data_IF_851487691989
#
_entry.id   IF_851487691989
#
_cell.length_a   1.000
_cell.length_b   1.000
_cell.length_c   1.000
_cell.angle_alpha   90.00
_cell.angle_beta   90.00
_cell.angle_gamma   90.00
#
_symmetry.space_group_name_H-M   'P 1'
#
loop_
_entity.id
_entity.type
_entity.pdbx_description
1 polymer ?
#
# COMPACT_ATOMS: atom_id res chain seq x y z
N UNK A 1 10.23 0.00 7.60
CA UNK A 1 9.35 1.26 7.66
C UNK A 1 8.15 0.71 8.26
N UNK A 2 7.58 -0.32 7.09
CA UNK A 2 6.23 -0.59 6.66
C UNK A 2 6.09 -2.01 7.43
N UNK A 3 6.57 -2.85 8.14
CA UNK A 3 6.59 -3.48 9.39
C UNK A 3 6.26 -3.03 10.69
N UNK A 4 7.06 -1.66 10.97
CA UNK A 4 6.68 -1.20 12.16
C UNK A 4 5.58 0.16 12.01
N UNK A 5 5.07 0.38 11.03
CA UNK A 5 3.82 1.29 10.69
C UNK A 5 2.79 0.31 10.65
N UNK A 6 2.80 -0.63 10.30
CA UNK A 6 2.25 -1.57 9.89
C UNK A 6 1.41 -2.69 11.59
N UNK A 7 2.36 -2.86 12.25
CA UNK A 7 2.08 -3.16 13.64
C UNK A 7 1.37 -2.07 14.68
N UNK A 8 1.85 -0.81 14.36
CA UNK A 8 0.98 -0.01 15.17
C UNK A 8 -0.46 0.38 14.82
N UNK A 9 -0.50 0.54 13.42
CA UNK A 9 -1.60 0.28 12.54
C UNK A 9 -2.33 -0.26 13.23
N UNK A 10 -1.97 -2.02 12.83
CA UNK A 10 -3.01 -2.96 13.55
C UNK A 10 -3.36 -3.17 15.26
N UNK A 11 -2.71 -2.44 15.88
CA UNK A 11 -2.68 -2.16 17.70
C UNK A 11 -3.95 -1.18 17.69
N UNK A 12 -3.99 0.25 16.76
CA UNK A 12 -4.69 0.77 16.93
C UNK A 12 -6.33 0.32 17.57
N UNK A 13 -7.08 -0.19 16.36
CA UNK A 13 -8.24 -0.61 16.63
C UNK A 13 -8.43 -1.39 17.90
N UNK A 14 -7.89 -2.09 18.53
CA UNK A 14 -8.06 -2.75 19.67
C UNK A 14 -8.12 -2.01 20.57
N UNK A 15 -7.48 -0.99 20.98
CA UNK A 15 -7.83 0.40 21.89
C UNK A 15 -9.34 0.12 22.07
N UNK A 16 -10.01 0.75 20.55
CA UNK A 16 -11.29 0.76 20.43
C UNK A 16 -12.45 -0.44 21.01
N UNK A 17 -11.99 -1.58 20.85
CA UNK A 17 -12.90 -2.39 21.37
C UNK A 17 -12.91 -3.07 22.70
N UNK A 18 -11.75 -2.87 23.52
CA UNK A 18 -11.04 -3.21 24.49
C UNK A 18 -12.12 -3.19 26.11
N UNK A 19 -12.98 -1.71 25.82
CA UNK A 19 -13.71 -1.62 26.85
C UNK A 19 -14.92 -0.80 26.66
N UNK A 20 -16.27 -1.20 26.74
CA UNK A 20 -17.28 -0.33 26.04
C UNK A 20 -18.08 0.68 27.36
N UNK A 21 -17.06 0.02 29.28
CA UNK A 21 -17.38 0.70 29.93
C UNK A 21 -16.62 1.78 30.43
N UNK A 22 -15.24 1.84 29.88
CA UNK A 22 -14.05 2.64 30.10
C UNK A 22 -14.74 3.83 28.92
N UNK A 23 -15.27 3.59 27.93
CA UNK A 23 -15.74 4.82 27.48
C UNK A 23 -16.24 5.71 27.76
N UNK A 24 -17.68 5.59 28.98
CA UNK A 24 -18.12 6.02 29.84
C UNK A 24 -17.64 6.54 30.66
N UNK A 25 -16.30 6.75 30.99
CA UNK A 25 -15.33 7.62 32.04
C UNK A 25 -14.50 8.47 31.75
N UNK A 26 -14.66 8.56 29.97
CA UNK A 26 -13.65 9.18 29.22
C UNK A 26 -14.25 10.48 29.33
N UNK A 27 -14.03 11.87 29.39
CA UNK A 27 -14.28 12.73 29.08
C UNK A 27 -14.09 13.07 27.83
N UNK A 28 -15.07 14.08 26.56
CA UNK A 28 -14.82 13.79 25.46
C UNK A 28 -13.24 14.39 24.36
N UNK A 29 -12.98 15.07 25.52
CA UNK A 29 -11.41 15.78 25.28
C UNK A 29 -10.15 14.54 25.43
N UNK A 30 -10.38 14.23 26.56
CA UNK A 30 -10.07 13.31 27.35
C UNK A 30 -9.94 11.49 25.96
N UNK A 31 -10.80 11.38 25.06
CA UNK A 31 -11.12 10.25 24.52
C UNK A 31 -10.54 10.69 23.29
N UNK A 32 -10.48 11.87 22.87
CA UNK A 32 -9.98 12.34 21.56
C UNK A 32 -8.77 12.31 21.73
N UNK A 33 -8.06 12.98 22.60
CA UNK A 33 -6.57 13.18 23.09
C UNK A 33 -5.68 11.90 22.57
N UNK A 34 -6.61 10.46 23.85
CA UNK A 34 -6.07 9.36 23.38
C UNK A 34 -5.93 8.72 22.13
N UNK A 35 -7.33 8.76 21.38
CA UNK A 35 -7.16 8.43 19.48
C UNK A 35 -6.13 8.88 18.60
N UNK A 36 -5.85 10.24 19.15
CA UNK A 36 -5.21 11.05 18.28
C UNK A 36 -4.10 10.77 18.62
N UNK A 37 -3.41 10.65 19.80
CA UNK A 37 -1.97 10.09 20.01
C UNK A 37 -1.91 8.79 19.61
N UNK A 38 -2.63 7.92 20.02
CA UNK A 38 -3.13 6.20 19.60
C UNK A 38 -2.56 6.04 18.25
N UNK A 39 -3.73 6.73 17.52
CA UNK A 39 -4.03 6.55 16.23
C UNK A 39 -2.89 6.92 14.70
N UNK A 40 -2.61 8.69 15.08
CA UNK A 40 -1.99 9.33 14.02
C UNK A 40 -0.66 9.26 15.23
N UNK A 41 -0.21 10.02 16.00
CA UNK A 41 1.05 10.17 16.20
C UNK A 41 1.90 9.28 16.66
N UNK A 42 1.31 7.91 17.41
CA UNK A 42 2.01 7.11 17.19
C UNK A 42 3.05 5.92 15.98
N UNK A 43 1.84 6.14 15.21
CA UNK A 43 2.42 5.36 14.22
C UNK A 43 3.54 6.07 12.55
N UNK A 44 3.17 7.57 13.24
CA UNK A 44 3.99 8.76 12.25
C UNK A 44 5.09 8.64 13.14
N UNK A 45 5.30 8.47 14.61
CA UNK A 45 6.67 8.55 15.14
C UNK A 45 7.86 8.04 14.32
N UNK A 46 7.77 6.14 13.93
CA UNK A 46 8.65 6.11 13.52
C UNK A 46 9.59 6.73 11.80
N UNK A 47 8.22 7.74 11.27
CA UNK A 47 8.46 8.39 9.91
C UNK A 47 9.20 9.40 10.30
N UNK A 48 9.63 10.33 11.72
CA UNK A 48 10.30 11.11 11.84
C UNK A 48 11.77 11.34 11.42
N UNK A 49 12.55 10.25 12.28
CA UNK A 49 14.04 10.29 11.88
C UNK A 49 14.41 9.53 10.54
N UNK A 50 13.43 8.78 9.57
CA UNK A 50 13.62 8.83 8.06
C UNK A 50 13.71 9.87 7.69
N UNK A 51 12.60 10.60 7.74
CA UNK A 51 12.30 11.65 6.78
C UNK A 51 13.43 12.49 7.15
N UNK A 52 13.59 13.07 7.97
CA UNK A 52 15.07 13.85 8.55
C UNK A 52 16.09 13.10 7.92
N UNK A 53 16.60 11.93 8.23
CA UNK A 53 17.66 11.46 7.55
C UNK A 53 17.89 11.48 5.81
N UNK A 54 16.31 11.28 5.53
CA UNK A 54 16.35 11.48 3.79
C UNK A 54 16.71 12.72 3.23
N UNK A 55 16.00 13.89 4.13
CA UNK A 55 16.11 14.85 3.67
C UNK A 55 17.78 15.86 4.07
N UNK A 56 18.44 15.07 4.75
CA UNK A 56 19.70 15.04 5.14
C UNK A 56 20.71 14.44 4.05
N UNK A 57 20.22 13.81 2.96
CA UNK A 57 20.60 13.47 1.26
C UNK A 57 20.36 13.72 0.42
N UNK A 58 19.79 14.58 0.24
CA UNK A 58 18.58 15.52 -0.58
C UNK A 58 18.22 14.63 -1.50
N UNK A 59 17.17 13.34 -0.74
CA UNK A 59 16.80 12.45 -1.25
C UNK A 59 14.75 12.73 -1.64
N UNK A 60 14.38 13.66 -2.01
CA UNK A 60 12.83 14.03 -1.95
C UNK A 60 12.15 13.11 -2.60
N UNK A 61 12.83 12.21 -3.15
CA UNK A 61 11.62 10.85 -3.52
C UNK A 61 11.19 9.99 -2.98
N UNK A 62 12.51 9.43 -2.10
CA UNK A 62 12.03 8.79 -0.81
C UNK A 62 11.22 9.21 0.20
N UNK A 63 11.20 10.66 0.49
CA UNK A 63 10.94 11.50 1.41
C UNK A 63 8.99 11.00 0.76
N UNK A 64 8.69 11.50 -0.36
CA UNK A 64 7.48 11.55 -0.84
C UNK A 64 6.71 10.51 -0.47
N UNK A 65 7.95 9.01 -1.30
CA UNK A 65 7.50 7.50 -1.95
C UNK A 65 7.24 6.98 -0.05
N UNK A 66 7.89 7.59 0.98
CA UNK A 66 7.78 7.12 2.22
C UNK A 66 6.16 7.52 3.09
N UNK A 67 6.28 8.91 2.89
CA UNK A 67 5.17 9.45 3.25
C UNK A 67 4.15 8.96 2.24
N UNK A 68 3.45 8.73 1.55
CA UNK A 68 2.78 8.18 0.70
C UNK A 68 2.64 6.80 0.74
N UNK A 69 3.05 6.12 1.41
CA UNK A 69 3.10 4.17 2.08
C UNK A 69 2.66 4.21 3.31
N UNK A 70 2.99 5.34 4.04
CA UNK A 70 2.79 5.33 5.15
C UNK A 70 1.14 6.06 5.69
N UNK A 71 0.68 7.05 4.87
CA UNK A 71 0.04 7.67 4.49
C UNK A 71 -1.49 6.61 4.23
N UNK A 72 -1.07 5.89 3.18
CA UNK A 72 -1.90 4.72 2.50
C UNK A 72 -2.43 3.49 3.72
N UNK A 73 -1.10 3.15 4.61
CA UNK A 73 -1.12 2.06 5.64
C UNK A 73 -2.44 2.86 6.67
N UNK A 74 -1.98 4.06 7.28
CA UNK A 74 -2.80 4.77 8.51
C UNK A 74 -4.20 5.47 7.97
N UNK A 75 -4.43 5.41 6.17
CA UNK A 75 -5.72 5.15 6.01
C UNK A 75 -6.08 4.39 5.48
N UNK A 76 -6.09 3.01 5.32
CA UNK A 76 -6.70 2.02 5.43
C UNK A 76 -6.75 1.14 6.52
N UNK A 77 -5.95 1.28 7.60
CA UNK A 77 -6.41 0.36 9.34
C UNK A 77 -7.43 0.97 9.43
N UNK A 78 -8.10 1.39 8.85
CA UNK A 78 -9.40 1.82 9.72
C UNK A 78 -9.64 2.79 10.93
N UNK A 79 -7.63 2.84 11.29
CA UNK A 79 -8.03 3.08 12.73
C UNK A 79 -8.20 4.63 12.85
N UNK A 80 -8.17 5.86 12.07
CA UNK A 80 -8.66 7.13 12.50
C UNK A 80 -10.27 7.88 12.22
N UNK A 81 -10.47 7.01 11.34
CA UNK A 81 -11.74 7.82 10.92
C UNK A 81 -12.03 8.84 9.80
N UNK A 82 -12.36 9.97 10.65
CA UNK A 82 -12.38 11.44 10.25
C UNK A 82 -11.01 12.00 10.44
N UNK A 83 -10.10 11.58 11.37
CA UNK A 83 -9.29 11.87 11.79
C UNK A 83 -7.89 11.53 10.91
N UNK A 84 -7.79 10.39 10.42
CA UNK A 84 -7.14 10.51 9.23
C UNK A 84 -7.29 11.12 7.69
N UNK A 85 -8.33 11.25 7.69
CA UNK A 85 -8.58 12.33 6.58
C UNK A 85 -8.06 13.63 6.86
N UNK A 86 -8.55 14.15 8.32
CA UNK A 86 -8.09 15.27 8.83
C UNK A 86 -6.53 15.54 8.72
N UNK A 87 -5.96 14.57 8.81
CA UNK A 87 -4.25 14.60 8.81
C UNK A 87 -3.99 14.41 7.14
N UNK A 88 -4.85 13.86 7.23
CA UNK A 88 -4.55 13.87 4.94
C UNK A 88 -4.56 15.32 4.63
N UNK A 89 -5.80 15.46 4.44
CA UNK A 89 -6.00 16.93 4.43
C UNK A 89 -4.95 18.34 4.36
N UNK A 90 -4.26 17.86 6.24
CA UNK A 90 -3.64 19.01 6.54
C UNK A 90 -2.58 18.74 6.22
N UNK A 91 -1.87 17.69 5.54
CA UNK A 91 -0.57 16.87 4.74
C UNK A 91 -0.49 17.68 3.88
N UNK A 92 -1.52 17.51 2.93
CA UNK A 92 -1.49 18.49 1.72
C UNK A 92 -1.84 20.33 1.82
N UNK A 93 -2.23 20.32 3.10
CA UNK A 93 -2.24 21.54 2.67
C UNK A 93 -0.92 22.61 3.06
N UNK A 94 -0.41 21.70 4.18
CA UNK A 94 1.12 22.30 4.50
C UNK A 94 1.94 21.97 3.21
N UNK A 95 2.24 20.61 2.53
CA UNK A 95 2.83 20.80 1.02
C UNK A 95 2.30 21.19 0.12
N UNK A 96 0.92 22.43 0.43
CA UNK A 96 0.68 23.41 -0.86
C UNK A 96 1.17 24.56 -0.42
N UNK A 97 1.25 24.92 1.28
CA UNK A 97 2.02 25.91 1.70
C UNK A 97 3.73 25.47 1.71
N UNK A 98 4.31 24.59 1.55
CA UNK A 98 5.74 24.31 1.66
C UNK A 98 5.97 24.50 -0.10
N UNK A 99 4.85 24.17 -0.78
CA UNK A 99 5.56 24.63 -2.51
C UNK A 99 5.24 25.80 -2.78
N UNK A 100 4.32 26.47 -2.37
CA UNK A 100 4.15 27.75 -2.50
C UNK A 100 5.56 28.91 -1.57
N UNK A 101 6.23 28.29 -0.91
CA UNK A 101 7.37 28.91 -0.62
C UNK A 101 8.87 28.11 -1.19
N UNK A 102 8.62 27.63 -2.08
CA UNK A 102 9.54 26.68 -2.84
C UNK A 102 10.84 27.83 -3.56
N UNK A 103 10.15 29.21 -3.72
CA UNK A 103 11.32 30.18 -4.41
C UNK A 103 12.66 30.29 -3.28
N UNK A 104 12.43 29.95 -2.04
CA UNK A 104 13.37 29.39 -0.86
C UNK A 104 13.95 28.63 -1.00
N UNK A 105 13.82 27.83 -1.93
CA UNK A 105 14.47 26.32 -2.02
C UNK A 105 14.96 26.11 -3.30
N UNK A 106 16.41 26.36 -3.92
CA UNK A 106 16.90 26.53 -4.71
C UNK A 106 16.70 25.15 -6.04
N UNK A 107 16.80 24.25 -4.87
CA UNK A 107 16.99 22.36 -5.81
C UNK A 107 15.65 22.20 -5.84
N UNK A 108 14.79 22.54 -5.33
CA UNK A 108 13.16 22.24 -5.48
C UNK A 108 13.01 23.11 -6.99
N UNK A 109 13.21 24.46 -6.99
CA UNK A 109 12.96 25.33 -7.76
C UNK A 109 13.60 24.87 -9.20
N UNK A 110 14.76 24.99 -9.22
CA UNK A 110 14.97 23.95 -10.46
C UNK A 110 14.57 22.96 -11.22
N UNK A 111 13.78 22.04 -10.19
CA UNK A 111 13.05 20.94 -10.68
C UNK A 111 11.99 21.00 -11.03
N UNK A 112 10.77 22.09 -10.53
CA UNK A 112 9.55 22.75 -11.18
C UNK A 112 9.94 23.61 -12.15
N UNK A 113 10.72 24.21 -12.46
CA UNK A 113 10.87 25.10 -13.75
C UNK A 113 11.59 24.05 -14.83
N UNK A 114 12.06 23.55 -14.63
CA UNK A 114 12.29 22.54 -15.52
C UNK A 114 11.07 21.45 -16.09
N UNK A 115 10.06 21.61 -15.40
CA UNK A 115 8.47 20.96 -15.44
C UNK A 115 7.58 21.63 -16.24
N UNK A 116 7.51 22.99 -15.61
CA UNK A 116 6.72 23.42 -16.08
C UNK A 116 6.54 24.42 -17.49
N UNK A 117 7.77 23.96 -18.12
CA UNK A 117 8.39 25.08 -19.17
C UNK A 117 8.01 23.81 -20.75
N UNK A 118 8.14 25.11 -21.92
CA UNK A 118 8.54 24.65 -22.98
C UNK A 118 9.22 23.42 -23.17
N UNK A 119 9.09 22.68 -24.32
CA UNK A 119 10.16 21.78 -24.78
C UNK A 119 11.65 21.97 -24.92
N UNK A 120 11.82 23.70 -24.90
CA UNK A 120 13.06 24.02 -25.12
C UNK A 120 13.87 24.32 -23.77
N UNK A 121 13.31 24.42 -22.77
CA UNK A 121 13.96 24.69 -21.45
C UNK A 121 13.69 23.83 -20.56
N UNK A 122 12.87 22.10 -20.58
CA UNK A 122 13.03 20.87 -20.06
C UNK A 122 14.78 20.53 -20.14
N UNK A 123 14.53 19.56 -19.26
CA UNK A 123 15.82 19.09 -18.72
C UNK A 123 16.50 17.83 -19.93
N UNK A 124 16.86 17.39 -20.50
CA UNK A 124 17.37 16.54 -21.68
C UNK A 124 17.15 15.16 -21.00
N UNK A 125 17.12 14.75 -19.99
CA UNK A 125 16.52 13.87 -19.74
C UNK A 125 14.72 13.33 -19.99
N UNK A 126 14.00 14.52 -19.64
CA UNK A 126 12.62 14.61 -19.83
C UNK A 126 12.41 15.05 -20.98
N UNK A 127 13.15 15.30 -22.10
CA UNK A 127 12.89 15.24 -23.59
C UNK A 127 13.29 14.59 -24.49
N UNK A 128 14.03 13.34 -24.06
CA UNK A 128 14.86 12.31 -24.25
C UNK A 128 13.69 10.87 -24.23
N UNK A 129 13.20 11.73 -22.95
CA UNK A 129 12.28 10.22 -22.50
C UNK A 129 10.61 10.28 -23.07
N UNK A 130 10.48 11.40 -23.62
CA UNK A 130 9.03 11.98 -24.21
C UNK A 130 9.30 12.39 -25.90
N UNK A 131 10.62 11.85 -26.43
CA UNK A 131 11.23 11.16 -27.79
C UNK A 131 11.11 9.43 -27.88
N UNK A 132 11.77 9.23 -27.24
CA UNK A 132 11.43 7.63 -26.70
C UNK A 132 10.49 7.17 -27.08
N UNK A 133 8.83 7.37 -25.90
CA UNK A 133 7.79 7.32 -26.05
C UNK A 133 6.64 7.98 -27.55
N UNK A 134 7.20 8.94 -27.57
CA UNK A 134 6.49 9.39 -29.00
C UNK A 134 7.46 8.42 -30.01
N UNK A 135 8.30 7.70 -30.65
CA UNK A 135 9.13 7.33 -31.38
C UNK A 135 8.71 5.76 -31.40
N UNK A 136 8.16 5.12 -30.82
CA UNK A 136 7.37 3.64 -30.19
C UNK A 136 6.24 3.81 -31.03
N UNK A 137 5.77 4.58 -31.25
CA UNK A 137 4.29 4.46 -31.72
C UNK A 137 3.27 3.25 -31.13
N UNK A 138 2.44 2.73 -31.87
CA UNK A 138 1.29 1.94 -31.68
C UNK A 138 2.17 0.69 -31.74
N UNK A 139 3.29 0.17 -32.48
CA UNK A 139 3.50 -1.24 -32.19
C UNK A 139 5.27 -1.10 -31.89
N UNK A 140 5.80 0.00 -31.79
CA UNK A 140 7.05 -0.25 -31.19
C UNK A 140 8.50 -0.70 -32.68
N UNK A 141 9.29 -0.06 -32.00
CA UNK A 141 10.44 -0.19 -32.69
C UNK A 141 10.87 -1.34 -32.65
N UNK A 142 10.47 -2.33 -31.81
CA UNK A 142 10.94 -4.04 -31.43
C UNK A 142 12.01 -4.25 -30.55
N UNK A 143 12.00 -5.58 -29.77
CA UNK A 143 12.74 -5.33 -28.53
C UNK A 143 14.57 -5.18 -28.83
N UNK A 144 15.07 -4.51 -28.14
CA UNK A 144 16.56 -4.21 -28.35
C UNK A 144 16.88 -3.21 -29.26
N UNK A 145 15.95 -2.21 -30.10
CA UNK A 145 16.12 -1.06 -31.17
C UNK A 145 15.66 -0.02 -30.48
N UNK A 146 15.45 -0.41 -29.64
CA UNK A 146 15.26 1.61 -28.73
C UNK A 146 17.07 2.30 -28.75
N UNK A 147 16.49 3.19 -29.57
CA UNK A 147 17.73 4.56 -30.16
C UNK A 147 17.99 5.46 -28.83
N UNK A 148 17.16 6.05 -28.09
CA UNK A 148 17.31 6.78 -26.78
C UNK A 148 18.33 5.67 -25.50
N UNK A 149 18.34 4.61 -25.68
CA UNK A 149 19.14 3.45 -24.54
C UNK A 149 20.77 3.90 -25.39
N UNK A 150 20.92 3.97 -26.16
CA UNK A 150 22.34 3.71 -26.78
C UNK A 150 22.53 5.36 -27.06
N UNK A 151 23.07 5.93 -25.65
CA UNK A 151 23.89 7.42 -25.25
C UNK A 151 23.12 8.54 -25.12
N UNK A 152 21.86 8.64 -25.84
CA UNK A 152 20.97 9.96 -25.24
C UNK A 152 20.15 9.84 -24.31
N UNK A 153 19.63 8.91 -23.58
CA UNK A 153 18.66 8.93 -22.33
C UNK A 153 19.63 8.39 -20.77
N UNK A 154 19.65 9.70 -20.47
CA UNK A 154 20.49 9.15 -19.32
C UNK A 154 19.72 8.05 -18.21
N UNK A 155 20.28 6.90 -17.69
CA UNK A 155 19.40 6.56 -16.73
C UNK A 155 18.59 5.82 -17.28
N UNK A 156 18.64 5.55 -18.59
CA UNK A 156 17.66 4.44 -19.55
C UNK A 156 17.34 3.05 -18.73
N UNK A 157 18.53 2.69 -18.05
CA UNK A 157 18.17 1.46 -17.85
C UNK A 157 17.56 1.48 -16.20
N UNK A 158 17.29 2.50 -15.36
CA UNK A 158 17.32 2.85 -14.33
C UNK A 158 15.75 3.65 -14.27
N UNK A 159 15.79 4.70 -14.01
CA UNK A 159 14.38 5.75 -13.95
C UNK A 159 13.64 5.73 -14.76
N UNK A 160 13.87 5.78 -16.01
CA UNK A 160 13.31 6.10 -17.55
C UNK A 160 13.39 4.80 -18.02
N UNK A 161 13.13 3.53 -17.45
CA UNK A 161 12.94 2.39 -18.05
C UNK A 161 11.79 2.27 -18.99
N UNK A 162 10.62 2.57 -18.31
CA UNK A 162 9.39 2.76 -19.23
C UNK A 162 9.74 3.38 -20.49
N UNK A 163 9.75 4.35 -20.46
CA UNK A 163 10.13 5.13 -21.50
C UNK A 163 11.07 4.20 -23.18
N UNK A 164 12.12 3.31 -22.71
CA UNK A 164 12.76 2.68 -23.44
C UNK A 164 11.55 1.63 -23.31
N UNK A 165 11.22 1.08 -23.10
CA UNK A 165 9.83 0.03 -23.12
C UNK A 165 8.44 0.30 -23.87
N UNK A 166 8.44 2.06 -23.99
CA UNK A 166 7.48 2.51 -25.29
C UNK A 166 7.71 2.36 -26.20
N UNK A 167 9.27 2.98 -25.89
CA UNK A 167 10.07 2.68 -27.86
C UNK A 167 10.16 1.83 -28.00
N UNK A 168 10.34 0.49 -27.98
CA UNK A 168 10.90 -1.02 -27.92
C UNK A 168 9.24 -1.68 -28.31
N UNK A 169 8.76 -1.57 -27.29
CA UNK A 169 7.45 -2.47 -27.34
C UNK A 169 6.02 -1.32 -28.37
N UNK A 170 6.07 0.12 -28.06
CA UNK A 170 4.79 0.83 -28.47
C UNK A 170 3.91 0.76 -27.49
N UNK A 171 2.85 1.71 -27.77
CA UNK A 171 1.81 2.21 -26.89
C UNK A 171 1.28 0.68 -26.50
N UNK A 172 0.87 -0.17 -27.52
CA UNK A 172 0.02 -1.35 -26.93
C UNK A 172 1.19 -1.95 -25.41
N UNK A 173 2.02 -2.42 -26.15
CA UNK A 173 2.96 -2.70 -25.12
C UNK A 173 2.99 -2.27 -24.00
N UNK A 174 3.29 -1.18 -23.44
CA UNK A 174 3.18 -0.07 -22.57
C UNK A 174 1.94 -0.21 -21.99
N UNK A 175 0.76 -0.33 -22.46
CA UNK A 175 -0.61 -0.63 -21.69
C UNK A 175 -0.57 -1.97 -21.46
N UNK A 176 -0.24 -2.87 -21.86
CA UNK A 176 0.77 -4.12 -21.28
C UNK A 176 0.75 -4.41 -19.80
N UNK A 177 1.93 -3.67 -20.08
CA UNK A 177 3.12 -3.61 -18.46
C UNK A 177 1.77 -2.87 -17.66
N UNK A 178 1.42 -1.91 -17.97
CA UNK A 178 0.32 -1.05 -17.35
C UNK A 178 -0.43 -1.72 -16.35
N UNK A 179 -1.30 -2.50 -17.53
CA UNK A 179 -2.43 -3.99 -16.83
C UNK A 179 -1.70 -5.01 -16.26
N UNK A 180 -0.92 -5.23 -16.38
CA UNK A 180 0.11 -6.16 -15.93
C UNK A 180 0.14 -5.74 -14.13
N UNK A 181 0.96 -4.73 -13.87
CA UNK A 181 1.44 -4.02 -13.02
C UNK A 181 -0.11 -4.19 -11.81
N UNK A 182 -1.32 -3.37 -12.90
CA UNK A 182 -2.43 -3.04 -12.24
C UNK A 182 -3.27 -4.70 -11.21
N UNK A 183 -3.25 -5.66 -12.60
CA UNK A 183 -3.49 -6.69 -11.62
C UNK A 183 -2.81 -7.38 -10.66
N UNK A 184 -1.19 -7.10 -10.82
CA UNK A 184 -0.62 -7.61 -9.85
C UNK A 184 -0.66 -6.87 -8.40
N UNK A 185 -0.77 -5.82 -7.96
CA UNK A 185 -1.27 -5.29 -7.28
C UNK A 185 -2.63 -5.67 -6.52
N UNK A 186 -3.53 -5.23 -7.61
CA UNK A 186 -5.32 -5.90 -7.17
C UNK A 186 -4.90 -7.39 -6.40
N UNK A 187 -3.89 -8.24 -7.26
CA UNK A 187 -4.15 -10.10 -6.07
C UNK A 187 -3.50 -9.61 -5.47
N UNK A 188 -2.08 -8.97 -5.21
CA UNK A 188 -1.51 -8.72 -3.68
C UNK A 188 -2.34 -8.19 -2.57
N UNK A 189 -3.08 -7.23 -3.10
CA UNK A 189 -4.14 -6.20 -2.05
C UNK A 189 -5.52 -7.69 -1.63
N UNK A 190 -5.66 -8.18 -2.57
CA UNK A 190 -7.01 -9.50 -2.39
C UNK A 190 -5.95 -10.32 -1.35
N UNK A 191 -4.44 -10.71 -1.36
CA UNK A 191 -4.22 -11.47 -0.67
C UNK A 191 -3.73 -11.07 0.47
N UNK A 192 -3.20 -9.96 1.13
CA UNK A 192 -3.27 -8.79 2.05
C UNK A 192 -4.55 -8.86 2.92
N UNK A 193 -6.05 -8.67 2.18
CA UNK A 193 -6.96 -8.79 3.20
C UNK A 193 -7.60 -10.08 3.81
N UNK A 194 -7.36 -11.11 3.06
CA UNK A 194 -7.87 -12.62 3.35
C UNK A 194 -6.50 -13.15 4.68
N UNK A 195 -5.20 -11.86 5.05
CA UNK A 195 -4.28 -13.07 6.05
C UNK A 195 -4.62 -13.03 7.19
N UNK A 196 -4.23 -13.90 8.11
CA UNK A 196 -4.83 -14.80 9.39
C UNK A 196 -5.49 -12.96 10.32
N UNK A 197 -4.79 -12.24 10.32
CA UNK A 197 -4.64 -11.50 11.29
C UNK A 197 -4.50 -9.50 10.59
N UNK A 198 -4.84 -8.32 11.41
CA UNK A 198 -4.88 -7.48 11.03
C UNK A 198 -3.50 -6.74 11.10
N UNK A 199 -2.17 -7.23 11.43
CA UNK A 199 -0.93 -7.16 11.45
C UNK A 199 -0.50 -7.37 9.48
N UNK A 200 -0.59 -8.60 9.39
CA UNK A 200 -0.35 -9.39 8.01
C UNK A 200 -1.40 -8.42 7.08
N UNK A 201 -2.40 -8.17 7.21
CA UNK A 201 -3.20 -6.92 6.07
C UNK A 201 -2.28 -6.38 5.91
N UNK A 202 -1.86 -5.19 6.90
CA UNK A 202 -1.13 -4.29 6.60
C UNK A 202 -0.28 -4.08 6.65
N UNK A 203 0.48 -5.10 6.24
CA UNK A 203 1.74 -5.47 6.26
C UNK A 203 1.91 -5.79 4.35
N UNK A 204 0.92 -6.29 4.05
CA UNK A 204 0.72 -6.71 2.89
C UNK A 204 0.04 -5.54 1.93
N UNK A 205 -0.69 -5.09 2.50
CA UNK A 205 -1.13 -3.63 2.17
C UNK A 205 0.12 -2.48 2.05
N UNK A 206 0.73 -2.25 2.88
CA UNK A 206 1.84 -1.64 3.04
C UNK A 206 2.83 -2.27 1.54
N UNK A 207 3.08 -3.27 1.90
CA UNK A 207 4.52 -3.58 -0.13
C UNK A 207 3.33 -3.62 -0.72
N UNK A 208 1.84 -3.17 -1.33
CA UNK A 208 1.16 -3.20 -2.23
C UNK A 208 1.25 -2.28 -2.86
N UNK A 209 1.22 -0.81 -1.22
CA UNK A 209 0.91 0.42 -1.64
C UNK A 209 2.83 0.68 -2.39
N UNK A 210 3.62 0.92 -1.29
CA UNK A 210 4.90 1.25 -2.38
C UNK A 210 4.63 0.62 -3.46
N UNK A 211 4.50 -0.37 -4.48
CA UNK A 211 4.65 -1.03 -5.57
C UNK A 211 3.82 0.25 -6.07
N UNK A 212 2.56 0.43 -5.98
CA UNK A 212 1.82 1.33 -6.52
C UNK A 212 2.34 2.66 -6.67
N UNK A 213 2.62 3.11 -5.33
CA UNK A 213 3.42 4.39 -5.77
C UNK A 213 4.68 4.61 -6.77
N UNK A 214 5.33 3.69 -6.49
CA UNK A 214 6.50 3.32 -7.81
C UNK A 214 6.25 3.54 -8.52
N UNK A 215 4.89 2.83 -9.16
CA UNK A 215 4.73 2.11 -10.58
C UNK A 215 4.40 3.82 -11.25
N UNK A 216 2.84 4.48 -10.16
CA UNK A 216 2.24 5.05 -10.42
C UNK A 216 3.70 6.94 -10.77
N UNK A 217 4.34 6.77 -9.40
CA UNK A 217 5.10 8.43 -9.95
C UNK A 217 6.22 7.76 -11.24
N UNK A 218 6.58 6.04 -11.56
CA UNK A 218 7.58 6.55 -12.51
C UNK A 218 7.36 6.69 -13.75
N UNK A 219 5.61 6.24 -14.00
CA UNK A 219 4.96 6.36 -15.44
C UNK A 219 4.77 8.00 -15.55
N UNK A 220 4.41 8.64 -13.94
CA UNK A 220 4.03 9.87 -13.95
C UNK A 220 4.95 11.24 -14.34
N UNK A 221 6.25 10.61 -13.97
CA UNK A 221 7.89 11.49 -14.26
C UNK A 221 8.35 11.13 -15.69
N UNK A 222 8.33 10.27 -16.41
CA UNK A 222 8.44 9.82 -17.61
C UNK A 222 7.36 10.19 -18.69
N UNK A 223 6.35 10.84 -18.23
CA UNK A 223 5.16 11.08 -19.31
C UNK A 223 5.17 12.56 -19.09
N UNK A 224 6.16 13.00 -18.00
CA UNK A 224 6.07 14.41 -17.48
C UNK A 224 5.23 15.07 -16.86
N UNK A 225 4.19 14.14 -16.24
CA UNK A 225 2.97 14.25 -15.50
C UNK A 225 3.47 14.76 -14.15
N UNK A 226 4.61 14.78 -13.41
CA UNK A 226 5.13 14.98 -12.16
C UNK A 226 6.66 15.29 -13.09
N UNK A 227 7.01 16.28 -12.12
CA UNK A 227 8.80 16.77 -11.89
C UNK A 227 9.86 15.58 -11.75
N UNK A 228 10.93 15.31 -12.21
CA UNK A 228 12.00 14.08 -12.86
C UNK A 228 12.05 14.13 -11.16
N UNK A 229 11.59 12.96 -10.43
CA UNK A 229 12.21 12.17 -8.61
C UNK A 229 13.16 11.15 -8.79
N UNK A 230 13.48 10.81 -9.75
CA UNK A 230 14.31 9.79 -10.16
C UNK A 230 14.11 8.06 -9.35
N UNK A 231 12.83 7.79 -9.02
CA UNK A 231 12.11 6.43 -8.94
C UNK A 231 12.07 5.49 -9.74
N UNK A 232 12.67 4.50 -9.13
CA UNK A 232 12.85 3.19 -10.15
C UNK A 232 11.42 2.73 -10.50
N UNK A 233 11.07 1.97 -11.62
CA UNK A 233 10.13 0.79 -11.96
C UNK A 233 10.52 -0.26 -11.69
N UNK A 234 9.62 -0.88 -10.24
CA UNK A 234 9.65 -2.14 -9.71
C UNK A 234 9.60 -3.48 -10.71
N UNK A 235 10.67 -4.33 -10.23
CA UNK A 235 11.20 -5.59 -11.16
C UNK A 235 11.76 -5.15 -12.88
N UNK A 236 11.60 -3.64 -13.74
CA UNK A 236 12.51 -3.75 -14.49
C UNK A 236 13.55 -3.07 -14.49
N UNK A 237 13.86 -2.19 -13.11
CA UNK A 237 14.98 -0.96 -12.63
C UNK A 237 16.24 -2.07 -12.86
N UNK A 238 17.26 -1.88 -12.98
CA UNK A 238 18.47 -2.43 -12.98
C UNK A 238 19.57 -2.37 -11.51
N UNK A 239 18.64 -2.05 -10.84
CA UNK A 239 19.15 -2.03 -9.45
C UNK A 239 18.87 -3.20 -8.63
N UNK A 240 20.42 -4.01 -8.39
CA UNK A 240 20.66 -5.16 -7.81
C UNK A 240 20.05 -5.01 -6.29
N UNK A 241 20.40 -4.11 -5.66
CA UNK A 241 19.86 -4.01 -4.17
C UNK A 241 18.26 -3.88 -4.00
N UNK A 242 17.63 -2.72 -4.90
CA UNK A 242 16.25 -3.01 -5.13
C UNK A 242 15.45 -4.11 -5.82
N UNK A 243 16.00 -5.22 -6.41
CA UNK A 243 15.06 -5.96 -6.87
C UNK A 243 15.41 -6.97 -5.87
N UNK A 244 16.64 -7.73 -5.03
CA UNK A 244 16.82 -8.38 -3.61
C UNK A 244 15.72 -7.90 -2.73
N UNK A 245 15.52 -6.67 -2.67
CA UNK A 245 14.66 -6.12 -1.17
C UNK A 245 12.91 -6.56 -2.10
N UNK A 246 12.88 -5.85 -3.46
CA UNK A 246 11.19 -6.34 -3.84
C UNK A 246 11.33 -8.16 -3.62
N UNK A 247 11.95 -8.57 -4.00
CA UNK A 247 12.15 -10.32 -4.27
C UNK A 247 11.53 -10.92 -2.97
N UNK A 248 12.27 -10.07 -1.17
CA UNK A 248 12.25 -10.53 -0.10
C UNK A 248 10.55 -9.94 0.44
N UNK A 249 10.06 -8.96 -0.05
CA UNK A 249 8.93 -8.24 0.25
C UNK A 249 7.93 -9.04 -0.39
N UNK A 250 8.14 -9.69 -1.64
CA UNK A 250 7.53 -10.66 -2.45
C UNK A 250 7.09 -12.06 -1.43
N UNK A 251 8.25 -12.59 -1.32
CA UNK A 251 8.50 -13.75 -0.34
C UNK A 251 7.20 -13.76 0.91
N UNK A 252 7.67 -12.45 1.62
CA UNK A 252 6.38 -12.25 2.80
C UNK A 252 5.25 -12.20 2.16
N UNK A 253 4.93 -11.81 1.21
CA UNK A 253 3.41 -11.52 0.65
C UNK A 253 2.82 -13.23 0.02
N UNK A 254 3.85 -14.15 -0.26
CA UNK A 254 3.51 -15.30 -0.32
C UNK A 254 3.34 -16.54 1.19
N UNK A 255 4.50 -15.57 2.04
CA UNK A 255 3.51 -16.22 3.66
C UNK A 255 2.47 -15.92 3.92
N UNK A 256 1.99 -14.38 3.71
CA UNK A 256 1.00 -14.06 4.57
C UNK A 256 -0.51 -14.82 3.49
N UNK A 257 -0.42 -14.94 2.33
CA UNK A 257 -0.94 -15.67 1.66
C UNK A 257 -1.60 -17.00 1.66
N UNK A 258 -0.34 -17.87 1.94
CA UNK A 258 -0.42 -19.15 2.86
C UNK A 258 -1.01 -19.76 4.19
N UNK A 259 -0.48 -18.81 4.98
CA UNK A 259 -1.02 -18.55 6.12
C UNK A 259 -2.55 -17.89 6.53
N UNK A 260 -2.76 -17.60 5.48
CA UNK A 260 -4.43 -16.70 5.58
C UNK A 260 -5.09 -17.74 5.07
N UNK A 261 -4.68 -18.43 4.11
CA UNK A 261 -5.37 -19.75 3.81
C UNK A 261 -5.83 -20.71 4.62
N UNK A 262 -4.64 -21.37 5.45
CA UNK A 262 -4.64 -22.33 6.47
C UNK A 262 -5.42 -21.79 7.56
N UNK A 263 -5.50 -20.87 7.92
CA UNK A 263 -6.40 -19.97 8.90
C UNK A 263 -7.74 -20.21 8.46
N UNK A 264 -7.87 -19.48 7.11
CA UNK A 264 -9.25 -20.07 6.55
C UNK A 264 -9.98 -21.64 6.55
N UNK A 265 -8.78 -22.20 6.22
CA UNK A 265 -9.28 -24.06 6.47
C UNK A 265 -9.40 -24.13 7.97
N UNK A 266 -8.81 -23.99 8.60
CA UNK A 266 -9.11 -24.02 10.25
C UNK A 266 -10.20 -23.28 10.90
N UNK A 267 -10.49 -22.25 10.08
CA UNK A 267 -12.04 -22.11 11.07
C UNK A 267 -13.22 -22.10 10.39
N UNK A 268 -12.94 -22.87 9.22
CA UNK A 268 -14.27 -23.85 8.06
C UNK A 268 -14.09 -25.18 9.36
N UNK A 269 -13.33 -26.01 9.38
CA UNK A 269 -13.34 -26.82 10.19
C UNK A 269 -13.90 -26.96 11.51
N UNK A 270 -13.55 -25.59 12.62
CA UNK A 270 -13.76 -25.54 13.55
C UNK A 270 -14.87 -25.15 13.58
N UNK A 271 -16.07 -24.51 12.69
CA UNK A 271 -17.08 -24.44 12.64
C UNK A 271 -17.95 -25.55 11.88
N UNK A 272 -17.77 -26.51 11.30
CA UNK A 272 -18.24 -27.88 11.15
C UNK A 272 -18.52 -28.59 12.41
N UNK A 273 -16.99 -28.77 13.05
CA UNK A 273 -17.56 -29.06 14.51
C UNK A 273 -17.94 -28.38 15.72
N UNK A 274 -18.21 -27.19 15.41
CA UNK A 274 -19.45 -26.95 16.21
C UNK A 274 -20.25 -26.92 15.83
N UNK A 275 -21.09 -27.31 14.72
CA UNK A 275 -22.53 -27.40 14.38
C UNK A 275 -22.64 -28.64 14.55
N UNK A 276 -21.41 -30.01 14.38
CA UNK A 276 -22.01 -31.46 14.56
C UNK A 276 -22.29 -30.83 16.17
N UNK A 277 -21.64 -30.90 16.82
CA UNK A 277 -21.46 -30.49 18.56
C UNK A 277 -22.58 -29.75 18.83
N UNK A 278 -23.22 -29.26 18.24
CA UNK A 278 -24.82 -28.34 18.68
C UNK A 278 -25.48 -29.09 18.27
N UNK A 279 -25.68 -30.09 16.73
CA UNK A 279 -26.67 -31.21 16.65
C UNK A 279 -26.80 -31.96 17.64
N UNK A 280 -25.71 -32.73 18.04
CA UNK A 280 -25.56 -33.65 18.83
C UNK A 280 -26.42 -33.22 20.35
N UNK A 281 -26.00 -32.36 20.86
CA UNK A 281 -26.53 -31.80 21.94
C UNK A 281 -28.01 -31.40 21.91
N UNK A 282 -28.59 -30.99 20.76
CA UNK A 282 -30.29 -31.13 20.66
C UNK A 282 -30.87 -32.74 20.34
N UNK A 283 -30.08 -33.68 19.60
CA UNK A 283 -30.38 -34.79 19.89
C UNK A 283 -30.54 -35.51 21.12
N UNK A 284 -29.59 -35.18 22.06
CA UNK A 284 -29.58 -35.54 23.24
C UNK A 284 -30.42 -34.84 24.00
N UNK A 285 -30.97 -33.76 23.38
CA UNK A 285 -32.07 -32.73 24.35
C UNK A 285 -33.09 -33.18 24.43
N UNK A 286 -33.80 -33.71 22.74
CA UNK A 286 -34.83 -34.11 22.20
C UNK A 286 -35.19 -35.48 22.82
N UNK A 287 -34.00 -36.78 23.00
CA UNK A 287 -34.37 -37.73 23.57
C UNK A 287 -34.56 -37.80 25.06
N UNK A 288 -34.05 -36.67 25.55
CA UNK A 288 -34.50 -36.57 27.16
C UNK A 288 -35.58 -35.99 27.40
N UNK A 289 -35.77 -35.44 26.60
CA UNK A 289 -37.57 -34.81 26.49
C UNK A 289 -38.31 -35.62 26.20
N UNK A 290 -38.12 -36.48 25.44
CA UNK A 290 -39.16 -37.82 24.92
C UNK A 290 -39.57 -38.83 26.23
N UNK A 291 -37.95 -39.24 26.68
CA UNK A 291 -37.89 -40.34 27.92
C UNK A 291 -38.75 -39.44 29.17
N UNK A 292 -38.47 -38.13 29.67
CA UNK A 292 -39.30 -37.45 30.25
C UNK A 292 -41.12 -37.48 30.34
N UNK A 293 -41.48 -37.31 28.73
CA UNK A 293 -42.68 -37.67 28.81
C UNK A 293 -43.10 -38.72 28.73
N UNK A 294 -42.65 -39.95 28.24
CA UNK A 294 -43.15 -41.08 28.33
C UNK A 294 -42.98 -41.68 29.80
N UNK A 295 -41.92 -41.56 31.11
CA UNK A 295 -42.65 -41.37 32.18
C UNK A 295 -43.37 -40.60 32.93
N UNK A 296 -43.52 -39.60 32.60
CA UNK A 296 -45.06 -39.04 33.18
C UNK A 296 -46.10 -39.61 32.59
N UNK A 297 -46.34 -40.10 31.50
CA UNK A 297 -47.78 -41.02 30.30
C UNK A 297 -47.75 -42.18 31.54
N UNK A 298 -46.58 -42.97 31.81
CA UNK A 298 -46.67 -43.82 32.91
C UNK A 298 -47.31 -43.85 34.46
N UNK A 299 -47.00 -42.43 34.94
CA UNK A 299 -47.62 -42.31 36.23
C UNK A 299 -48.73 -41.74 36.37
N UNK A 300 -49.41 -41.55 35.17
CA UNK A 300 -50.62 -40.88 35.23
C UNK A 300 -51.94 -41.96 34.77
N UNK A 301 -51.39 -43.43 34.33
CA UNK A 301 -52.07 -44.68 34.23
C UNK A 301 -52.14 -45.45 35.23
N UNK A 302 -51.56 -44.87 36.48
CA UNK A 302 -51.95 -45.65 37.85
C UNK A 302 -52.57 -45.03 38.63
#
# INVERSE_FOLDING_TARGET
MILFSSHLAAKAPQVERLDPERRILLTPGEWLRVRVWKQLVVPVLPLIPVVILLAMEPHMSGIVLTVAVVGTILLLSGSGGVLTWAGAITAGTLLETLLSHVDSIPYLQKRLDGWTQDLSQMTDQTVQSLYAIGSGGLKGLGLGNSVEKQLWLPESTNDFIFSVVCEELGFIGAVLIIVLFVLFIVQGLLIAYKAENLYCTMVGIGIMAQIAWQVFCNIAVVTNTLPNTGISLPFFSSGGTSLILLLAEMGVMVNIGRNGERAAQQREQMRAQREAARAEREAELARKTIDLASARAARTEQ
#
